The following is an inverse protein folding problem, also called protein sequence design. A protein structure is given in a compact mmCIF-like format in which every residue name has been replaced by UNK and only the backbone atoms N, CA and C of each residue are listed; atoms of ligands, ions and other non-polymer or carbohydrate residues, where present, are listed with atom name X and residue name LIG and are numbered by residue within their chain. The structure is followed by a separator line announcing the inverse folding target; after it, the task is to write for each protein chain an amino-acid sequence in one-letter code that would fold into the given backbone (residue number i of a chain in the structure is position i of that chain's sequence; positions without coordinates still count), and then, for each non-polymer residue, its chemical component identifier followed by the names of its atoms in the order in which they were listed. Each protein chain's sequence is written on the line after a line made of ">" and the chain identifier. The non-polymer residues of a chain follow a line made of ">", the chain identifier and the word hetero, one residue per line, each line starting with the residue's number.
data_IF_665005933432
#
_entry.id   IF_665005933432
#
_cell.length_a   1.000
_cell.length_b   1.000
_cell.length_c   1.000
_cell.angle_alpha   90.00
_cell.angle_beta   90.00
_cell.angle_gamma   90.00
#
_symmetry.space_group_name_H-M   'P 1'
#
loop_
_entity.id
_entity.type
_entity.pdbx_description
1 polymer ?
#
# COMPACT_ATOMS: atom_id res chain seq x y z
N UNK A 1 -0.46 -2.83 -17.45
CA UNK A 1 -1.74 -2.80 -18.48
C UNK A 1 -2.68 -3.10 -17.10
N UNK A 2 -2.86 -3.31 -16.29
CA UNK A 2 -3.61 -4.11 -15.21
C UNK A 2 -4.52 -3.07 -14.82
N UNK A 3 -4.14 -1.85 -14.36
CA UNK A 3 -4.04 -0.63 -13.59
C UNK A 3 -5.18 0.32 -14.67
N UNK A 4 -4.91 0.00 -15.96
CA UNK A 4 -5.48 0.42 -17.40
C UNK A 4 -6.92 -0.20 -17.36
N UNK A 5 -7.23 -1.42 -17.08
CA UNK A 5 -8.56 -2.18 -16.56
C UNK A 5 -9.08 -2.12 -16.02
N UNK A 6 -8.16 -1.72 -14.83
CA UNK A 6 -8.99 -1.53 -13.54
C UNK A 6 -9.45 -0.33 -12.33
N UNK A 7 -8.63 0.83 -13.34
CA UNK A 7 -8.57 2.10 -12.89
C UNK A 7 -8.47 2.87 -11.81
N UNK A 8 -8.09 1.71 -10.52
CA UNK A 8 -7.27 1.59 -9.00
C UNK A 8 -6.36 1.30 -8.85
N UNK A 9 -5.58 1.29 -8.33
CA UNK A 9 -4.09 0.83 -7.96
C UNK A 9 -4.11 0.24 -6.10
N UNK A 10 -3.43 -0.45 -5.58
CA UNK A 10 -3.10 -0.60 -4.08
C UNK A 10 -2.20 -1.29 -3.95
N UNK A 11 -0.59 -0.99 -3.46
CA UNK A 11 0.81 -1.53 -3.54
C UNK A 11 0.83 -2.30 -2.38
N UNK A 12 1.02 -3.45 -1.98
CA UNK A 12 1.29 -4.36 -1.05
C UNK A 12 2.63 -4.37 -0.62
N UNK A 13 3.23 -4.03 0.49
CA UNK A 13 4.69 -4.72 1.42
C UNK A 13 5.07 -5.25 2.43
N UNK A 14 6.15 -5.78 2.15
CA UNK A 14 5.97 -5.96 4.21
C UNK A 14 7.49 -5.13 4.45
N UNK A 15 8.46 -4.05 3.84
CA UNK A 15 8.89 -2.99 4.11
C UNK A 15 8.13 -2.01 4.90
N UNK A 16 8.71 -1.13 5.72
CA UNK A 16 8.06 0.14 6.29
C UNK A 16 7.75 0.92 5.24
N UNK A 17 6.50 1.89 5.61
CA UNK A 17 5.88 2.64 4.74
C UNK A 17 7.05 3.47 3.62
N UNK A 18 7.47 4.11 4.83
CA UNK A 18 8.32 5.44 4.83
C UNK A 18 9.55 5.03 4.26
N UNK A 19 9.94 5.65 2.62
CA UNK A 19 11.30 4.99 1.74
C UNK A 19 11.29 3.74 1.08
N UNK A 20 10.04 3.05 1.45
CA UNK A 20 9.86 1.61 0.81
C UNK A 20 9.61 1.90 -0.03
N UNK A 21 9.65 0.18 -0.74
CA UNK A 21 9.30 0.16 -2.29
C UNK A 21 8.71 0.36 -3.09
N UNK A 22 7.18 0.26 -1.79
CA UNK A 22 6.07 0.56 -2.53
C UNK A 22 5.63 2.42 -3.09
N UNK A 23 6.65 3.10 -2.50
CA UNK A 23 6.59 4.45 -2.52
C UNK A 23 6.94 4.68 -4.25
N UNK A 24 8.49 4.25 -4.86
CA UNK A 24 8.57 4.00 -6.16
C UNK A 24 7.39 3.34 -7.27
N UNK A 25 7.14 2.12 -6.54
CA UNK A 25 5.73 1.79 -7.64
C UNK A 25 4.37 2.88 -7.83
N UNK A 26 4.43 3.32 -6.74
CA UNK A 26 3.17 4.51 -6.71
C UNK A 26 3.44 5.67 -7.73
N UNK A 27 4.99 5.56 -7.09
CA UNK A 27 5.05 7.21 -8.39
C UNK A 27 4.94 7.06 -9.69
N UNK A 28 5.65 5.61 -10.00
CA UNK A 28 5.98 5.42 -12.00
C UNK A 28 4.58 5.21 -12.02
N UNK A 29 3.51 4.71 -11.40
CA UNK A 29 2.13 3.87 -11.47
C UNK A 29 1.66 5.86 -12.20
N UNK A 30 1.62 6.52 -10.93
CA UNK A 30 1.24 8.03 -11.05
C UNK A 30 1.74 8.53 -12.41
N UNK A 31 2.91 8.70 -12.36
CA UNK A 31 3.83 9.30 -13.70
C UNK A 31 3.09 8.68 -15.23
N UNK A 32 2.84 7.73 -15.19
CA UNK A 32 3.08 6.81 -16.94
C UNK A 32 0.95 7.05 -16.71
N UNK A 33 0.34 6.48 -16.05
CA UNK A 33 -0.59 6.49 -16.05
C UNK A 33 -1.94 6.98 -15.01
N UNK A 34 -1.35 8.37 -14.92
CA UNK A 34 -2.42 9.18 -13.89
C UNK A 34 -3.81 9.48 -14.36
N UNK A 35 -3.83 9.63 -15.79
CA UNK A 35 -5.34 9.50 -16.59
C UNK A 35 -6.12 8.70 -16.46
N UNK A 36 -5.77 7.46 -16.36
CA UNK A 36 -6.41 6.06 -16.11
C UNK A 36 -6.88 6.00 -14.66
N UNK A 37 -6.37 6.88 -13.63
CA UNK A 37 -7.12 6.50 -12.61
C UNK A 37 -8.26 7.26 -11.95
N UNK A 38 -9.01 6.27 -11.38
CA UNK A 38 -10.16 6.86 -10.92
C UNK A 38 -9.96 7.42 -9.37
N UNK A 39 -8.54 6.85 -8.62
CA UNK A 39 -8.78 6.69 -7.40
C UNK A 39 -7.05 7.18 -7.03
N UNK A 40 -6.87 7.48 -5.96
CA UNK A 40 -5.17 7.42 -5.94
C UNK A 40 -4.84 6.48 -5.54
N UNK A 41 -3.14 5.99 -6.12
CA UNK A 41 -2.58 4.87 -5.60
C UNK A 41 -2.28 4.86 -4.26
N UNK A 42 -3.07 3.86 -3.86
CA UNK A 42 -2.88 3.60 -2.21
C UNK A 42 -1.90 3.14 -1.72
N UNK A 43 -0.87 2.97 -0.74
CA UNK A 43 -0.16 1.96 -0.17
C UNK A 43 -0.43 1.25 1.29
N UNK A 44 -0.14 0.08 1.19
CA UNK A 44 -0.42 -0.42 2.77
C UNK A 44 1.47 -1.25 2.64
N UNK A 45 1.39 -1.05 4.02
CA UNK A 45 3.14 -1.05 4.23
C UNK A 45 3.08 -1.05 5.24
N UNK A 46 4.48 -2.11 6.60
CA UNK A 46 4.46 -2.17 7.96
C UNK A 46 4.67 -0.80 8.56
N UNK A 47 4.16 -0.87 9.62
CA UNK A 47 4.68 0.35 10.50
C UNK A 47 6.08 1.02 10.63
N UNK A 48 6.01 2.32 10.53
CA UNK A 48 7.80 3.42 10.20
C UNK A 48 7.98 2.99 11.57
N UNK A 49 8.42 1.30 11.95
CA UNK A 49 9.36 1.84 13.65
C UNK A 49 10.29 0.72 13.11
N UNK A 50 11.18 -0.02 14.47
CA UNK A 50 11.84 -1.20 14.02
C UNK A 50 10.93 -2.49 14.84
N UNK A 51 11.11 -3.33 13.70
CA UNK A 51 10.75 -4.65 14.25
C UNK A 51 10.57 -5.25 15.56
N UNK A 52 9.67 -5.48 15.97
CA UNK A 52 9.49 -5.54 17.36
C UNK A 52 9.77 -7.17 17.73
N UNK A 53 11.08 -7.48 18.73
CA UNK A 53 11.47 -8.69 19.20
C UNK A 53 10.13 -9.50 19.64
N UNK A 54 9.13 -8.74 20.29
CA UNK A 54 7.79 -9.79 20.99
C UNK A 54 7.14 -9.92 20.00
N UNK A 55 6.85 -11.33 19.55
CA UNK A 55 6.40 -11.90 18.70
C UNK A 55 4.39 -11.60 18.58
N UNK A 56 3.96 -11.62 19.59
CA UNK A 56 2.72 -10.86 19.66
C UNK A 56 3.13 -9.77 19.52
N UNK A 57 3.77 -8.73 19.62
CA UNK A 57 3.40 -7.20 19.13
C UNK A 57 3.34 -7.03 17.38
N UNK A 58 4.60 -8.20 17.25
CA UNK A 58 5.20 -8.36 15.86
C UNK A 58 3.75 -8.49 14.95
N UNK A 59 3.27 -9.96 15.30
CA UNK A 59 1.78 -10.12 14.30
C UNK A 59 0.31 -9.03 14.88
N UNK A 60 0.56 -8.33 15.94
CA UNK A 60 -0.42 -7.71 15.98
C UNK A 60 -0.26 -5.81 15.28
N UNK A 61 0.56 -4.99 15.30
CA UNK A 61 0.53 -4.21 15.10
C UNK A 61 1.90 -3.92 13.82
N UNK A 62 2.24 -4.96 13.58
CA UNK A 62 4.16 -4.14 12.46
C UNK A 62 3.28 -4.86 11.32
N UNK A 63 3.02 -5.84 10.37
CA UNK A 63 2.41 -6.40 9.76
C UNK A 63 1.57 -5.44 9.12
N UNK A 64 1.62 -5.10 7.29
CA UNK A 64 1.12 -4.34 6.31
C UNK A 64 -0.87 -5.12 6.66
N UNK A 65 -0.52 -7.10 6.36
CA UNK A 65 -1.86 -7.25 6.32
C UNK A 65 -3.05 -6.99 7.29
N UNK A 66 -3.16 -6.60 8.47
CA UNK A 66 -3.97 -6.15 9.35
C UNK A 66 -4.42 -4.91 9.05
N UNK A 67 -4.05 -4.23 8.29
CA UNK A 67 -4.17 -2.25 7.66
C UNK A 67 -4.97 -2.76 6.16
N UNK A 68 -4.99 -3.82 5.13
CA UNK A 68 -5.23 -4.27 4.04
C UNK A 68 -6.84 -4.26 4.27
N UNK A 69 -7.33 -4.63 5.06
CA UNK A 69 -9.03 -4.56 4.54
C UNK A 69 -9.60 -3.03 4.58
N UNK A 70 -9.11 -2.61 5.61
CA UNK A 70 -9.80 -1.03 5.46
C UNK A 70 -9.02 -0.24 4.61
N UNK A 71 -7.78 -0.46 4.45
CA UNK A 71 -7.64 0.95 2.85
C UNK A 71 -7.86 -0.22 1.80
N UNK A 72 -8.38 -1.23 1.43
CA UNK A 72 -8.88 -1.45 0.65
C UNK A 72 -10.55 -1.35 0.04
N UNK A 73 -11.44 -1.18 1.24
CA UNK A 73 -12.36 -0.48 1.42
C UNK A 73 -12.27 1.02 1.43
N UNK A 74 -11.51 2.08 2.01
CA UNK A 74 -11.12 3.22 1.49
C UNK A 74 -10.76 3.66 0.01
N UNK A 75 -9.42 2.64 -1.02
CA UNK A 75 -9.76 2.75 -2.38
C UNK A 75 -10.71 2.13 -3.03
N UNK A 76 -11.97 1.47 -2.98
CA UNK A 76 -13.33 1.06 -3.77
C UNK A 76 -14.08 1.80 -3.70
N UNK A 77 -14.05 2.99 -2.31
CA UNK A 77 -15.19 3.63 -2.39
C UNK A 77 -14.56 4.93 -2.52
N UNK A 78 -13.72 5.26 -2.92
CA UNK A 78 -12.61 7.18 -3.36
C UNK A 78 -13.97 6.62 -4.51
#
# INVERSE_FOLDING_TARGET
>A
ESVRKTSRALVLHEATLTGGVGAEIAATITENIFQSLDAPVMRVASLDMPVPFNPKLEQKIFWAKDRLPEKLRQLLNY
#
